data_IF_877629600759
#
_entry.id   IF_877629600759
#
_cell.length_a   1.000
_cell.length_b   1.000
_cell.length_c   1.000
_cell.angle_alpha   90.00
_cell.angle_beta   90.00
_cell.angle_gamma   90.00
#
_symmetry.space_group_name_H-M   'P 1'
#
loop_
_entity.id
_entity.type
_entity.pdbx_description
1 polymer ?
#
# COMPACT_ATOMS: atom_id res chain seq x y z
N UNK A 1 0.79 12.73 9.59
CA UNK A 1 1.95 12.29 10.48
C UNK A 1 2.47 11.17 9.78
N UNK A 2 4.21 11.26 9.44
CA UNK A 2 4.63 10.08 9.31
C UNK A 2 4.76 9.22 10.19
N UNK A 3 4.80 7.52 9.97
CA UNK A 3 4.74 6.30 10.62
C UNK A 3 5.95 5.33 9.89
N UNK A 4 7.41 5.70 11.32
CA UNK A 4 8.26 5.54 10.54
C UNK A 4 8.45 3.96 11.09
N UNK A 5 7.45 3.91 12.05
CA UNK A 5 7.28 2.07 12.06
C UNK A 5 6.65 1.19 12.86
N UNK A 6 5.14 1.60 12.40
CA UNK A 6 3.98 1.51 11.96
C UNK A 6 3.06 1.37 13.48
N UNK A 7 3.24 1.95 13.91
CA UNK A 7 2.48 2.18 15.03
C UNK A 7 1.37 2.37 15.35
N UNK A 8 0.73 3.16 13.73
CA UNK A 8 -0.83 3.86 13.28
C UNK A 8 -1.03 2.71 12.43
N UNK A 9 -0.48 1.69 12.06
CA UNK A 9 -1.00 0.55 11.27
C UNK A 9 -2.66 0.30 11.51
N UNK A 10 -2.78 0.47 12.37
CA UNK A 10 -4.64 0.34 12.85
C UNK A 10 -5.51 1.19 13.07
N UNK A 11 -4.73 2.03 12.74
CA UNK A 11 -5.63 3.74 13.08
C UNK A 11 -7.01 3.20 12.41
N UNK A 12 -8.01 3.94 12.24
CA UNK A 12 -9.26 3.98 10.87
C UNK A 12 -9.21 2.91 9.96
N UNK A 13 -8.68 1.48 10.07
CA UNK A 13 -9.11 0.60 9.29
C UNK A 13 -10.39 0.68 9.27
N UNK A 14 -11.03 0.23 7.62
CA UNK A 14 -12.21 -0.03 7.45
C UNK A 14 -12.34 -1.95 7.38
N UNK A 15 -13.86 -2.50 8.02
CA UNK A 15 -14.04 -3.90 8.51
C UNK A 15 -13.76 -5.18 7.64
N UNK A 16 -13.13 -4.30 6.06
CA UNK A 16 -13.19 -5.57 5.34
C UNK A 16 -11.60 -5.79 4.61
N UNK A 17 -11.09 -4.84 4.73
CA UNK A 17 -9.67 -4.35 3.89
C UNK A 17 -8.91 -3.91 4.93
N UNK A 18 -7.35 -4.20 4.96
CA UNK A 18 -6.39 -4.12 5.81
C UNK A 18 -5.73 -2.90 5.20
N UNK A 19 -5.55 -1.85 5.27
CA UNK A 19 -4.62 -0.93 4.21
C UNK A 19 -3.34 -0.96 4.83
N UNK A 20 -1.80 -1.30 4.38
CA UNK A 20 -0.79 -0.90 4.80
C UNK A 20 -0.06 0.74 3.92
N UNK A 21 0.28 0.99 4.48
CA UNK A 21 0.96 2.20 4.02
C UNK A 21 2.39 2.43 3.01
N UNK A 22 2.49 2.96 2.11
CA UNK A 22 3.75 3.48 1.86
C UNK A 22 4.65 4.25 2.36
N UNK A 23 5.22 5.26 2.01
CA UNK A 23 5.91 5.84 2.67
C UNK A 23 5.87 7.63 1.74
N UNK A 24 6.20 8.67 2.13
CA UNK A 24 6.35 9.72 1.27
C UNK A 24 7.83 10.38 0.34
N UNK A 25 8.40 9.05 0.50
CA UNK A 25 9.49 9.11 -0.41
C UNK A 25 10.63 8.28 0.60
N UNK A 26 11.58 7.40 0.28
CA UNK A 26 12.40 6.80 0.82
C UNK A 26 12.15 5.46 1.60
N UNK A 27 12.81 4.96 2.64
CA UNK A 27 12.93 3.66 3.27
C UNK A 27 11.97 3.72 4.88
N UNK A 28 10.95 2.43 5.15
CA UNK A 28 10.30 2.57 6.38
C UNK A 28 10.52 1.24 6.53
N UNK A 29 10.90 0.80 8.23
CA UNK A 29 10.67 -0.52 8.48
C UNK A 29 9.76 -0.57 9.69
N UNK A 30 8.47 -1.54 9.54
CA UNK A 30 6.89 -1.24 9.63
C UNK A 30 7.31 -2.25 10.90
N UNK A 31 6.32 -2.55 11.86
CA UNK A 31 5.93 -3.77 12.82
C UNK A 31 4.73 -3.48 13.29
N UNK A 32 3.52 -4.29 12.61
CA UNK A 32 2.37 -4.63 12.32
C UNK A 32 1.37 -5.63 13.53
N UNK A 33 0.24 -5.26 13.88
CA UNK A 33 -0.66 -6.68 14.13
C UNK A 33 -1.43 -5.99 13.51
N UNK A 34 -2.28 -7.10 12.57
CA UNK A 34 -2.93 -7.53 11.80
C UNK A 34 -4.10 -8.99 11.83
N UNK A 35 -5.47 -8.24 11.57
CA UNK A 35 -6.69 -9.62 11.02
C UNK A 35 -5.78 -10.52 10.25
N UNK A 36 -6.00 -11.65 10.06
CA UNK A 36 -5.35 -12.55 9.16
C UNK A 36 -6.39 -12.98 7.96
N UNK A 37 -7.94 -12.34 8.34
CA UNK A 37 -9.32 -12.47 7.61
C UNK A 37 -9.42 -11.36 6.64
N UNK A 38 -8.43 -10.30 6.39
CA UNK A 38 -9.04 -9.03 5.64
C UNK A 38 -7.79 -9.15 4.27
N UNK A 39 -8.64 -8.22 3.31
CA UNK A 39 -8.06 -8.48 1.71
C UNK A 39 -6.99 -7.50 2.32
N UNK A 40 -5.24 -7.01 2.17
CA UNK A 40 -4.58 -6.41 2.36
C UNK A 40 -4.14 -5.76 1.11
N UNK A 41 -4.46 -4.31 1.53
CA UNK A 41 -4.05 -3.31 0.20
C UNK A 41 -2.94 -2.28 0.25
N UNK A 42 -2.13 -2.30 -0.15
CA UNK A 42 -0.81 -2.03 -0.11
C UNK A 42 -0.21 -1.17 -1.90
N UNK A 43 0.09 -0.02 -1.51
CA UNK A 43 0.53 0.83 -2.52
C UNK A 43 2.37 0.60 -2.47
N UNK A 44 2.58 0.45 -3.68
CA UNK A 44 4.20 0.10 -4.17
C UNK A 44 4.50 1.59 -4.45
N UNK A 45 3.82 2.04 -5.36
CA UNK A 45 3.83 3.82 -5.54
C UNK A 45 2.71 4.64 -5.95
N UNK A 46 1.88 5.57 -4.96
CA UNK A 46 0.55 6.15 -5.86
C UNK A 46 0.88 8.00 -6.00
N UNK A 47 -0.12 8.12 -6.29
CA UNK A 47 -0.18 9.47 -6.65
C UNK A 47 -1.09 10.26 -6.68
N UNK A 48 -1.33 11.74 -6.41
CA UNK A 48 -2.40 12.28 -6.75
C UNK A 48 -1.96 13.33 -7.71
N UNK A 49 -2.48 13.81 -8.67
CA UNK A 49 -2.18 14.34 -9.26
C UNK A 49 -3.49 15.94 -9.76
N UNK A 50 -3.35 16.79 -10.17
CA UNK A 50 -4.42 18.09 -10.99
C UNK A 50 -4.96 17.40 -12.50
N UNK A 51 -4.34 16.75 -13.20
CA UNK A 51 -5.38 15.95 -14.03
C UNK A 51 -4.66 14.48 -14.63
N UNK A 52 -5.83 14.10 -15.56
CA UNK A 52 -5.64 12.76 -15.83
C UNK A 52 -4.73 12.49 -16.43
N UNK A 53 -3.93 13.51 -17.58
CA UNK A 53 -2.81 13.12 -17.91
C UNK A 53 -1.89 13.21 -17.66
N UNK A 54 -1.53 14.06 -16.38
CA UNK A 54 -0.49 13.59 -15.40
C UNK A 54 -0.03 12.73 -14.07
N UNK A 55 -1.33 12.05 -13.92
CA UNK A 55 -1.55 10.50 -13.60
C UNK A 55 -1.21 9.64 -14.49
N UNK A 56 -1.39 10.03 -15.76
CA UNK A 56 -1.19 8.73 -16.63
C UNK A 56 0.65 8.63 -16.78
N UNK A 57 1.28 10.00 -16.65
CA UNK A 57 2.43 10.04 -17.16
C UNK A 57 3.05 9.54 -15.57
N UNK A 58 2.65 9.97 -14.49
CA UNK A 58 3.42 9.29 -13.40
C UNK A 58 3.39 7.74 -13.39
N UNK A 59 1.87 7.37 -13.70
CA UNK A 59 1.58 5.91 -13.75
C UNK A 59 2.52 4.88 -14.74
N UNK A 60 2.75 5.86 -16.10
CA UNK A 60 3.18 5.42 -17.23
C UNK A 60 4.75 4.92 -16.90
N UNK A 61 5.79 6.22 -15.74
CA UNK A 61 6.92 6.04 -15.13
C UNK A 61 7.07 5.07 -13.65
N UNK A 62 6.22 4.33 -13.45
CA UNK A 62 5.47 4.07 -12.11
C UNK A 62 6.24 2.55 -12.57
N UNK A 63 7.31 1.87 -11.37
CA UNK A 63 7.99 0.55 -11.48
C UNK A 63 7.95 0.08 -10.02
N UNK A 64 7.60 -1.23 -9.89
CA UNK A 64 7.75 -1.66 -8.56
C UNK A 64 7.79 -3.05 -8.60
N UNK A 65 8.35 -3.75 -7.43
CA UNK A 65 8.17 -4.94 -6.69
C UNK A 65 7.69 -5.19 -5.35
N UNK A 66 7.20 -6.84 -5.12
CA UNK A 66 6.82 -6.43 -3.94
C UNK A 66 7.24 -8.00 -3.37
N UNK A 67 7.59 -8.54 -2.46
CA UNK A 67 7.51 -10.05 -1.93
C UNK A 67 6.60 -10.33 -0.25
N UNK A 68 5.84 -11.16 -0.48
CA UNK A 68 5.03 -11.54 0.98
C UNK A 68 5.84 -13.02 0.90
N UNK A 69 6.83 -13.12 2.35
CA UNK A 69 7.45 -14.40 2.63
C UNK A 69 8.33 -14.81 1.76
N UNK A 70 9.00 -13.99 0.89
CA UNK A 70 9.73 -13.94 -0.26
C UNK A 70 9.49 -14.17 -1.72
N UNK A 71 8.17 -14.91 -1.55
CA UNK A 71 7.30 -15.04 -2.65
C UNK A 71 7.14 -13.75 -3.35
N UNK A 72 7.16 -13.59 -5.17
CA UNK A 72 6.64 -12.58 -5.60
C UNK A 72 5.46 -12.30 -5.68
N UNK A 73 4.75 -10.85 -5.35
CA UNK A 73 3.75 -10.41 -5.65
C UNK A 73 3.40 -9.93 -7.06
N UNK A 74 2.42 -10.11 -7.45
CA UNK A 74 1.45 -8.87 -9.17
C UNK A 74 1.68 -8.00 -8.46
N UNK A 75 1.80 -6.86 -9.02
CA UNK A 75 1.37 -5.28 -8.71
C UNK A 75 0.19 -5.03 -9.86
N UNK A 76 -0.58 -4.24 -9.63
CA UNK A 76 -1.51 -4.11 -10.59
C UNK A 76 -1.43 -2.69 -10.49
N UNK A 77 -1.56 -1.68 -11.60
CA UNK A 77 -1.70 -0.58 -12.17
C UNK A 77 -3.01 0.01 -12.15
N UNK A 78 -3.77 0.93 -11.26
CA UNK A 78 -4.38 1.97 -11.02
C UNK A 78 -4.93 3.03 -11.80
N UNK A 79 -5.22 2.63 -12.67
CA UNK A 79 -5.64 3.83 -13.74
C UNK A 79 -6.24 5.08 -12.91
N UNK A 80 -5.73 6.73 -13.48
CA UNK A 80 -6.11 7.89 -12.97
C UNK A 80 -7.95 7.71 -12.86
N UNK A 81 -8.23 7.33 -11.98
CA UNK A 81 -9.66 8.05 -11.42
C UNK A 81 -9.84 8.93 -10.76
N UNK A 82 -10.80 9.87 -11.04
CA UNK A 82 -11.85 11.39 -10.88
C UNK A 82 -11.81 11.29 -9.03
N UNK A 83 -11.60 11.92 -8.53
CA UNK A 83 -11.92 12.46 -7.03
C UNK A 83 -12.24 13.73 -6.51
N UNK A 84 -13.49 13.72 -6.24
CA UNK A 84 -14.14 14.84 -6.16
C UNK A 84 -14.18 15.28 -4.66
N UNK A 85 -13.21 16.43 -3.97
CA UNK A 85 -13.57 16.45 -2.70
C UNK A 85 -14.13 18.09 -2.66
N UNK A 86 -14.53 18.69 -1.42
CA UNK A 86 -15.05 19.89 -1.39
C UNK A 86 -15.47 20.88 -2.42
N UNK A 87 -15.51 20.37 -3.98
CA UNK A 87 -15.85 20.78 -5.00
C UNK A 87 -14.23 20.73 -5.91
N UNK A 88 -13.17 20.54 -5.59
CA UNK A 88 -12.15 20.15 -6.35
C UNK A 88 -11.87 19.05 -6.77
N UNK A 89 -11.39 19.24 -8.23
CA UNK A 89 -11.11 17.55 -8.29
C UNK A 89 -9.50 17.53 -9.02
N UNK A 90 -9.63 16.19 -8.85
CA UNK A 90 -8.20 15.93 -9.04
C UNK A 90 -8.12 14.20 -9.49
N UNK A 91 -7.27 13.67 -9.94
CA UNK A 91 -6.78 12.23 -9.84
C UNK A 91 -6.14 11.69 -9.15
N UNK A 92 -6.34 10.32 -8.72
CA UNK A 92 -5.59 9.43 -8.25
C UNK A 92 -5.09 8.26 -8.82
N UNK A 93 -3.81 7.51 -9.06
CA UNK A 93 -3.60 6.35 -9.84
C UNK A 93 -2.39 5.95 -8.90
N UNK A 94 -1.69 4.76 -9.34
CA UNK A 94 -0.63 3.83 -8.91
C UNK A 94 -0.81 2.54 -9.23
N UNK A 95 0.75 1.92 -8.32
CA UNK A 95 0.93 0.78 -8.58
C UNK A 95 0.34 -0.13 -6.85
N UNK A 96 -0.10 -0.78 -6.63
CA UNK A 96 -0.61 -1.63 -5.89
C UNK A 96 -0.74 -3.28 -5.96
N UNK A 97 -0.21 -3.87 -4.16
CA UNK A 97 -0.80 -5.15 -4.51
C UNK A 97 -2.01 -5.42 -3.47
N UNK A 98 -2.47 -6.37 -3.88
CA UNK A 98 -3.39 -7.19 -3.18
C UNK A 98 -2.99 -8.44 -2.51
N UNK A 99 -3.47 -8.94 -1.39
CA UNK A 99 -3.41 -9.96 -0.77
C UNK A 99 -4.65 -10.04 -0.40
N UNK A 100 -4.89 -11.30 -0.73
CA UNK A 100 -6.33 -11.73 -0.14
C UNK A 100 -5.97 -12.54 1.56
N UNK A 101 -6.65 -12.90 2.21
CA UNK A 101 -5.83 -13.69 3.71
C UNK A 101 -4.66 -14.17 3.84
N UNK A 102 -4.45 -13.99 4.66
CA UNK A 102 -2.87 -14.55 4.82
C UNK A 102 -2.70 -15.59 6.05
N UNK A 103 -1.74 -16.52 5.92
CA UNK A 103 -1.98 -17.32 7.41
C UNK A 103 -1.72 -16.41 8.80
N UNK A 104 -2.29 -17.10 10.13
CA UNK A 104 -2.11 -16.86 11.21
C UNK A 104 -0.48 -16.78 11.73
N UNK A 105 0.11 -15.75 12.04
CA UNK A 105 1.77 -15.61 12.75
C UNK A 105 2.46 -14.90 12.02
N UNK A 106 3.53 -14.68 11.65
CA UNK A 106 5.08 -13.77 11.86
C UNK A 106 5.12 -13.54 10.15
N UNK A 107 5.00 -12.81 9.66
CA UNK A 107 5.31 -12.93 8.07
C UNK A 107 6.08 -11.55 7.92
N UNK A 108 6.97 -11.32 6.73
CA UNK A 108 7.29 -10.05 6.17
C UNK A 108 7.12 -9.86 5.07
N UNK A 109 6.76 -8.42 4.65
CA UNK A 109 6.25 -7.98 3.43
C UNK A 109 7.25 -7.21 3.24
N UNK A 110 8.28 -7.11 1.86
CA UNK A 110 8.86 -6.12 1.57
C UNK A 110 7.66 -5.12 0.35
N UNK A 111 8.05 -4.14 -0.38
CA UNK A 111 7.57 -3.34 -0.76
C UNK A 111 8.59 -2.31 -1.03
N UNK A 112 8.53 -1.93 -2.55
CA UNK A 112 9.52 -0.85 -3.68
C UNK A 112 8.98 -0.72 -4.35
N UNK A 113 8.95 0.50 -4.62
CA UNK A 113 8.20 0.83 -5.58
C UNK A 113 8.70 2.62 -6.18
N UNK A 114 8.65 3.22 -7.23
CA UNK A 114 9.37 4.06 -7.91
C UNK A 114 8.60 4.82 -8.90
N UNK A 115 8.86 6.17 -8.94
CA UNK A 115 8.57 6.74 -10.50
C UNK A 115 9.35 8.02 -10.97
N UNK A 116 10.27 8.06 -12.19
CA UNK A 116 11.21 9.05 -11.91
C UNK A 116 12.02 9.20 -10.82
N UNK A 117 12.20 10.12 -10.18
CA UNK A 117 13.10 10.26 -9.38
C UNK A 117 12.01 9.76 -7.53
N UNK A 118 11.23 9.69 -7.28
CA UNK A 118 10.12 9.90 -6.65
C UNK A 118 11.12 7.89 -6.50
N UNK A 119 11.13 7.81 -4.74
CA UNK A 119 11.45 6.06 -4.55
C UNK A 119 10.74 5.88 -3.26
N UNK A 120 10.20 4.75 -3.06
CA UNK A 120 9.84 4.42 -1.49
C UNK A 120 9.91 2.96 -1.45
N UNK A 121 10.26 2.60 -0.15
CA UNK A 121 10.46 1.43 0.49
C UNK A 121 9.85 1.27 1.89
N UNK A 122 9.38 -0.18 1.77
CA UNK A 122 9.02 -0.95 2.88
C UNK A 122 9.03 -1.89 3.28
N UNK A 123 9.68 -2.84 4.27
CA UNK A 123 10.10 -3.68 5.15
C UNK A 123 8.68 -3.69 6.14
N UNK A 124 7.66 -4.67 6.37
CA UNK A 124 6.93 -4.73 6.79
C UNK A 124 6.79 -6.38 7.47
N UNK A 125 6.92 -6.24 9.18
CA UNK A 125 6.66 -7.13 10.08
C UNK A 125 5.34 -7.12 10.43
N UNK A 126 5.08 -8.55 10.15
CA UNK A 126 3.46 -8.74 10.21
C UNK A 126 3.00 -9.63 11.17
N UNK A 127 2.81 -9.67 12.59
CA UNK A 127 2.08 -10.51 13.19
C UNK A 127 0.66 -10.51 13.07
N UNK A 128 -0.05 -11.58 11.92
CA UNK A 128 -1.33 -11.89 11.60
C UNK A 128 -1.81 -12.63 13.07
N UNK A 129 -3.15 -12.23 13.56
CA UNK A 129 -4.09 -13.00 14.21
C UNK A 129 -4.53 -13.73 13.79
N UNK A 130 -5.18 -14.30 14.16
CA UNK A 130 -6.65 -15.46 13.89
C UNK A 130 -7.70 -15.02 14.02
N UNK A 131 -8.79 -15.39 13.51
CA UNK A 131 -9.87 -14.82 13.22
C UNK A 131 -10.90 -15.27 14.68
N UNK A 132 -11.31 -14.34 15.57
CA UNK A 132 -11.38 -14.86 17.06
C UNK A 132 -12.86 -15.71 16.02
N UNK A 133 -13.26 -17.07 16.63
CA UNK A 133 -14.33 -17.48 16.78
C UNK A 133 -15.01 -17.10 17.47
N UNK A 134 -16.48 -16.03 16.60
CA UNK A 134 -18.05 -16.13 17.08
C UNK A 134 -18.69 -17.12 17.48
#
# INVERSE_FOLDING_TARGET
>A
MDDPDGRACADRQPARVWFLAGTYGGDAARACTVPADRVFIVPLVNFRADTEADCQDLLAAAHGNATFDQQPLSPAAIEPTLLIEDGTQSFACGLWIAMNTIPAGNHRLSIDGNAGDFQTHVDYTLTALTPSSG
#
